data_IF_966013800831
#
_entry.id   IF_966013800831
#
_cell.length_a   1.000
_cell.length_b   1.000
_cell.length_c   1.000
_cell.angle_alpha   90.00
_cell.angle_beta   90.00
_cell.angle_gamma   90.00
#
_symmetry.space_group_name_H-M   'P 1'
#
loop_
_entity.id
_entity.type
_entity.pdbx_description
1 polymer ?
#
# COMPACT_ATOMS: atom_id res chain seq x y z
N UNK A 1 42.94 -15.94 66.70
CA UNK A 1 43.27 -15.99 65.78
C UNK A 1 43.53 -14.44 65.15
N UNK A 2 44.11 -13.47 64.94
CA UNK A 2 44.25 -12.01 64.22
C UNK A 2 45.05 -12.31 62.69
N UNK A 3 44.19 -12.27 61.49
CA UNK A 3 45.17 -12.47 60.58
C UNK A 3 45.73 -11.24 60.08
N UNK A 4 46.87 -11.41 59.23
CA UNK A 4 47.82 -10.68 59.05
C UNK A 4 47.39 -9.77 57.81
N UNK A 5 47.72 -8.78 58.23
CA UNK A 5 47.07 -7.50 56.87
C UNK A 5 47.56 -8.46 55.66
N UNK A 6 49.23 -9.18 55.42
CA UNK A 6 49.15 -9.61 53.91
C UNK A 6 48.23 -10.74 53.49
N UNK A 7 47.90 -11.75 54.22
CA UNK A 7 46.84 -12.25 54.71
C UNK A 7 45.70 -11.77 54.23
N UNK A 8 45.23 -10.98 54.40
CA UNK A 8 43.61 -9.91 54.46
C UNK A 8 44.28 -9.70 52.95
N UNK A 9 45.06 -9.02 52.31
CA UNK A 9 45.46 -8.37 51.19
C UNK A 9 45.57 -9.82 49.93
N UNK A 10 46.07 -10.95 49.96
CA UNK A 10 46.28 -11.71 49.61
C UNK A 10 44.31 -12.47 49.39
N UNK A 11 43.75 -12.54 49.84
CA UNK A 11 42.20 -13.19 49.96
C UNK A 11 41.57 -11.95 49.05
N UNK A 12 42.08 -10.82 49.52
CA UNK A 12 41.12 -9.77 48.72
C UNK A 12 41.75 -10.12 47.07
N UNK A 13 42.78 -9.86 47.03
CA UNK A 13 43.36 -10.36 45.31
C UNK A 13 42.68 -11.39 44.85
N UNK A 14 42.32 -12.87 45.58
CA UNK A 14 42.15 -13.86 44.58
C UNK A 14 40.59 -13.63 44.76
N UNK A 15 39.60 -13.23 45.97
CA UNK A 15 38.67 -13.16 45.80
C UNK A 15 38.45 -12.32 44.48
N UNK A 16 38.97 -11.00 44.22
CA UNK A 16 39.04 -10.13 42.83
C UNK A 16 38.90 -10.51 41.45
N UNK A 17 40.39 -11.48 41.77
CA UNK A 17 41.00 -12.50 40.30
C UNK A 17 39.74 -13.56 39.88
N UNK A 18 39.00 -14.08 40.91
CA UNK A 18 38.03 -15.20 40.92
C UNK A 18 36.56 -14.38 40.36
N UNK A 19 36.37 -12.99 41.31
CA UNK A 19 35.31 -12.44 40.21
C UNK A 19 34.90 -12.13 39.39
N UNK A 20 36.53 -11.39 38.67
CA UNK A 20 36.61 -11.18 37.28
C UNK A 20 36.71 -12.53 36.29
N UNK A 21 37.24 -13.28 36.78
CA UNK A 21 37.12 -14.77 35.89
C UNK A 21 35.99 -15.21 35.51
N UNK A 22 35.11 -15.43 36.71
CA UNK A 22 33.77 -16.12 36.69
C UNK A 22 32.93 -15.57 36.89
N UNK A 23 32.73 -14.00 36.98
CA UNK A 23 31.68 -13.51 36.67
C UNK A 23 31.51 -12.43 35.93
N UNK A 24 32.39 -11.20 35.53
CA UNK A 24 33.03 -10.19 34.63
C UNK A 24 33.06 -10.81 33.18
N UNK A 25 34.01 -11.55 33.39
CA UNK A 25 34.36 -11.84 31.60
C UNK A 25 33.25 -12.59 31.71
N UNK A 26 32.60 -13.53 32.01
CA UNK A 26 31.51 -13.89 31.50
C UNK A 26 30.09 -12.97 30.99
N UNK A 27 29.70 -12.34 31.61
CA UNK A 27 28.93 -11.10 31.50
C UNK A 27 29.31 -10.33 30.02
N UNK A 28 31.02 -9.91 29.98
CA UNK A 28 31.33 -9.29 29.20
C UNK A 28 31.13 -10.20 27.67
N UNK A 29 31.61 -11.17 27.96
CA UNK A 29 31.19 -12.06 26.76
C UNK A 29 29.53 -12.27 26.31
N UNK A 30 29.10 -12.79 27.19
CA UNK A 30 27.51 -12.45 26.32
C UNK A 30 27.26 -11.01 26.02
N UNK A 31 27.33 -10.18 27.01
CA UNK A 31 27.33 -8.90 26.13
C UNK A 31 27.54 -8.82 24.65
N UNK A 32 28.99 -8.88 24.53
CA UNK A 32 29.58 -8.63 23.22
C UNK A 32 29.03 -9.43 22.24
N UNK A 33 28.45 -11.27 22.61
CA UNK A 33 28.03 -11.94 21.46
C UNK A 33 26.32 -10.93 21.38
N UNK A 34 25.36 -10.10 22.44
CA UNK A 34 24.07 -9.75 21.94
C UNK A 34 24.32 -8.91 21.19
N UNK A 35 25.07 -7.66 21.15
CA UNK A 35 25.30 -6.76 20.16
C UNK A 35 25.83 -7.11 19.36
N UNK A 36 25.51 -8.34 18.73
CA UNK A 36 25.89 -8.38 16.62
C UNK A 36 24.12 -8.57 16.57
N UNK A 37 22.94 -8.44 17.85
CA UNK A 37 21.80 -8.55 17.66
C UNK A 37 21.66 -7.09 17.50
N UNK A 38 21.93 -6.35 17.78
CA UNK A 38 20.85 -4.91 18.12
C UNK A 38 21.03 -4.10 16.75
N UNK A 39 19.65 -4.02 16.75
CA UNK A 39 19.58 -3.18 14.96
C UNK A 39 20.47 -2.46 15.07
N UNK A 40 20.98 -1.85 13.85
CA UNK A 40 21.55 -1.10 12.90
C UNK A 40 20.95 0.11 13.32
N UNK A 41 21.58 0.53 13.84
CA UNK A 41 21.11 2.26 13.89
C UNK A 41 21.33 2.83 12.60
N UNK A 42 20.25 2.81 11.91
CA UNK A 42 20.10 3.69 10.07
C UNK A 42 21.04 4.55 10.10
N UNK A 43 21.72 5.27 10.23
CA UNK A 43 22.70 6.37 9.85
C UNK A 43 21.82 7.33 9.51
N UNK A 44 22.16 8.76 10.07
CA UNK A 44 21.31 9.50 9.91
C UNK A 44 21.27 10.27 8.17
N UNK A 45 21.75 9.33 7.50
CA UNK A 45 21.97 9.65 5.72
C UNK A 45 21.03 8.85 5.56
N UNK A 46 21.06 7.09 5.75
CA UNK A 46 19.98 6.07 5.49
C UNK A 46 18.75 6.73 6.22
N UNK A 47 18.28 7.74 6.93
CA UNK A 47 16.99 7.78 8.19
C UNK A 47 16.58 9.07 6.61
N UNK A 48 17.12 9.88 6.06
CA UNK A 48 17.08 11.22 5.24
C UNK A 48 16.45 10.22 4.06
N UNK A 49 17.42 9.46 3.36
CA UNK A 49 17.11 8.86 2.27
C UNK A 49 15.83 8.24 2.18
N UNK A 50 15.51 7.86 3.40
CA UNK A 50 14.13 7.11 3.78
C UNK A 50 13.24 7.94 3.39
N UNK A 51 13.09 9.04 4.40
CA UNK A 51 11.99 10.01 4.21
C UNK A 51 11.75 10.67 2.83
N UNK A 52 13.26 10.88 2.18
CA UNK A 52 13.04 11.26 1.11
C UNK A 52 12.55 10.59 -0.23
N UNK A 53 12.69 9.16 -0.35
CA UNK A 53 12.16 8.35 -0.93
C UNK A 53 10.31 8.01 -0.81
N UNK A 54 10.32 8.09 0.72
CA UNK A 54 8.43 8.12 1.16
C UNK A 54 7.77 9.71 0.77
N UNK A 55 8.38 10.57 0.83
CA UNK A 55 7.77 12.06 0.08
C UNK A 55 8.00 12.15 -1.33
N UNK A 56 8.47 11.72 -1.72
CA UNK A 56 8.80 11.44 -3.62
C UNK A 56 7.61 10.88 -3.59
N UNK A 57 7.52 9.32 -3.33
CA UNK A 57 6.48 8.25 -3.68
C UNK A 57 4.92 8.83 -3.12
N UNK A 58 4.91 9.73 -1.78
CA UNK A 58 3.58 10.14 -1.64
C UNK A 58 3.12 11.29 -2.80
N UNK A 59 4.15 12.64 -3.28
CA UNK A 59 4.38 13.28 -4.53
C UNK A 59 3.53 12.18 -5.67
N UNK A 60 4.00 11.38 -6.10
CA UNK A 60 4.03 10.26 -7.22
C UNK A 60 2.64 10.05 -7.37
N UNK A 61 1.99 9.60 -6.04
CA UNK A 61 1.09 9.20 -5.71
C UNK A 61 -0.28 10.39 -6.14
N UNK A 62 -0.18 11.32 -5.35
CA UNK A 62 -0.94 12.66 -5.81
C UNK A 62 -1.07 13.12 -7.05
N UNK A 63 0.21 13.15 -7.62
CA UNK A 63 0.46 13.57 -9.37
C UNK A 63 -0.26 12.32 -9.89
N UNK A 64 -0.41 11.21 -10.04
CA UNK A 64 -0.95 10.39 -10.59
C UNK A 64 -2.75 10.48 -10.11
N UNK A 65 -3.08 10.43 -9.25
CA UNK A 65 -4.09 10.63 -8.65
C UNK A 65 -4.93 12.13 -9.32
N UNK A 66 -4.54 13.20 -9.70
CA UNK A 66 -4.67 14.47 -10.20
C UNK A 66 -4.65 14.07 -11.54
N UNK A 67 -3.63 13.50 -12.36
CA UNK A 67 -3.94 12.69 -13.82
C UNK A 67 -4.50 12.05 -13.96
N UNK A 68 -5.45 11.61 -13.02
CA UNK A 68 -6.73 10.50 -13.40
C UNK A 68 -7.97 11.75 -13.31
N UNK A 69 -7.65 12.38 -12.71
CA UNK A 69 -9.08 13.50 -11.89
C UNK A 69 -9.39 12.98 -10.78
N UNK A 70 -8.65 12.17 -10.07
CA UNK A 70 -9.12 11.26 -8.83
C UNK A 70 -8.57 12.21 -7.38
N UNK A 71 -8.06 13.67 -7.67
CA UNK A 71 -7.68 14.14 -6.40
C UNK A 71 -7.93 14.56 -5.51
N UNK A 72 -9.46 14.26 -5.60
CA UNK A 72 -10.86 13.82 -4.13
C UNK A 72 -10.31 12.86 -3.23
N UNK A 73 -9.55 11.64 -3.90
CA UNK A 73 -9.17 10.37 -3.21
C UNK A 73 -8.13 10.65 -2.83
N UNK A 74 -6.92 11.66 -2.73
CA UNK A 74 -5.99 11.70 -2.00
C UNK A 74 -5.69 11.26 -0.73
N UNK A 75 -6.91 11.71 0.06
CA UNK A 75 -6.64 12.00 1.70
C UNK A 75 -7.18 10.32 2.13
N UNK A 76 -7.50 9.21 1.00
CA UNK A 76 -7.50 7.91 1.44
C UNK A 76 -6.99 6.90 0.47
N UNK A 77 -6.29 7.37 -0.64
CA UNK A 77 -5.24 6.33 -1.35
C UNK A 77 -4.33 6.31 -0.11
N UNK A 78 -3.93 4.67 0.08
CA UNK A 78 -2.62 4.58 0.20
C UNK A 78 -1.88 3.71 0.01
N UNK A 79 -1.00 3.61 -0.86
CA UNK A 79 -0.10 2.28 -1.67
C UNK A 79 1.02 2.43 -1.12
N UNK A 80 1.57 0.96 -0.85
CA UNK A 80 2.89 0.80 -0.97
C UNK A 80 3.73 0.97 -2.02
N UNK A 81 3.28 0.65 -3.34
CA UNK A 81 4.06 0.43 -4.90
C UNK A 81 3.44 0.73 -5.58
N UNK A 82 4.31 1.05 -6.72
CA UNK A 82 3.40 1.51 -7.73
C UNK A 82 2.15 0.69 -8.51
N UNK A 83 2.52 -0.47 -8.62
CA UNK A 83 1.47 -1.47 -9.15
C UNK A 83 0.06 -1.47 -8.12
N UNK A 84 -0.23 -1.75 -7.38
CA UNK A 84 -0.90 -1.00 -6.63
C UNK A 84 -1.59 0.36 -6.80
N UNK A 85 -0.76 0.96 -7.35
CA UNK A 85 -1.37 2.43 -7.64
C UNK A 85 -1.95 2.52 -8.44
N UNK A 86 -1.73 1.54 -9.34
CA UNK A 86 -2.26 1.35 -10.67
C UNK A 86 -3.65 0.96 -10.78
N UNK A 87 -3.61 -0.48 -10.22
CA UNK A 87 -4.70 -1.08 -10.18
C UNK A 87 -5.82 -0.12 -9.42
N UNK A 88 -5.58 0.51 -8.41
CA UNK A 88 -6.30 1.32 -7.45
C UNK A 88 -7.25 2.52 -8.41
N UNK A 89 -5.93 3.36 -8.90
CA UNK A 89 -6.63 4.71 -10.00
C UNK A 89 -7.50 3.64 -11.47
N UNK A 90 -6.82 2.69 -11.69
CA UNK A 90 -8.21 1.98 -12.30
C UNK A 90 -9.38 2.19 -11.91
N UNK A 91 -9.36 1.12 -10.91
CA UNK A 91 -10.34 0.45 -10.39
C UNK A 91 -11.37 2.02 -9.70
N UNK A 92 -10.90 3.09 -9.16
CA UNK A 92 -11.58 4.08 -9.27
C UNK A 92 -12.39 4.89 -10.60
N UNK A 93 -11.42 5.03 -11.64
CA UNK A 93 -11.90 5.46 -12.77
C UNK A 93 -13.18 5.04 -13.11
N UNK A 94 -13.44 3.27 -13.37
CA UNK A 94 -14.31 2.35 -13.48
C UNK A 94 -15.24 3.21 -12.68
N UNK A 95 -15.33 2.91 -11.41
CA UNK A 95 -16.57 3.60 -10.38
C UNK A 95 -16.84 5.00 -10.78
N UNK A 96 -16.03 5.67 -10.96
CA UNK A 96 -16.43 7.15 -11.06
C UNK A 96 -17.19 7.26 -12.83
N UNK A 97 -16.66 6.18 -13.70
CA UNK A 97 -17.69 6.53 -14.70
C UNK A 97 -18.70 5.64 -14.67
N UNK A 98 -18.77 4.72 -14.03
CA UNK A 98 -20.45 3.83 -13.66
C UNK A 98 -21.35 4.98 -12.91
N UNK A 99 -20.64 5.48 -11.97
CA UNK A 99 -21.89 7.28 -11.39
C UNK A 99 -21.86 7.64 -12.24
N UNK A 100 -21.06 8.37 -13.01
CA UNK A 100 -21.32 9.26 -14.28
C UNK A 100 -22.34 8.98 -15.02
N UNK A 101 -22.43 7.29 -15.78
CA UNK A 101 -23.53 7.05 -16.51
C UNK A 101 -24.86 6.88 -15.97
N UNK A 102 -24.71 5.91 -14.31
CA UNK A 102 -25.92 5.80 -13.78
C UNK A 102 -26.52 7.47 -13.42
N UNK A 103 -26.20 8.09 -12.91
CA UNK A 103 -26.35 9.33 -12.44
C UNK A 103 -26.42 10.11 -13.92
N UNK A 104 -25.92 10.08 -14.97
CA UNK A 104 -26.21 11.10 -15.78
C UNK A 104 -27.27 11.39 -17.01
N UNK A 105 -27.75 12.12 -16.94
CA UNK A 105 -29.13 12.93 -17.78
C UNK A 105 -29.49 12.09 -18.74
N UNK A 106 -30.63 11.17 -19.01
CA UNK A 106 -31.41 9.94 -20.35
C UNK A 106 -31.93 11.54 -20.69
N UNK A 107 -32.10 12.14 -21.93
CA UNK A 107 -32.69 12.70 -22.14
C UNK A 107 -34.25 11.93 -22.53
N UNK A 108 -34.81 12.86 -22.30
CA UNK A 108 -36.90 12.09 -22.06
C UNK A 108 -36.79 11.57 -23.82
N UNK A 109 -36.42 12.12 -24.69
CA UNK A 109 -36.84 12.33 -26.01
C UNK A 109 -35.52 11.02 -25.99
N UNK A 110 -35.03 9.94 -25.53
CA UNK A 110 -33.77 9.12 -26.40
C UNK A 110 -35.32 8.63 -26.86
N UNK A 111 -35.17 8.46 -28.66
CA UNK A 111 -35.91 7.30 -29.27
C UNK A 111 -35.98 6.34 -29.49
N UNK A 112 -36.92 5.11 -28.36
CA UNK A 112 -37.23 4.12 -28.00
C UNK A 112 -36.88 3.18 -29.78
N UNK A 113 -36.18 2.58 -30.20
CA UNK A 113 -35.74 2.28 -31.41
C UNK A 113 -36.87 1.15 -31.20
N UNK A 114 -37.57 1.16 -32.55
CA UNK A 114 -38.95 0.34 -32.15
C UNK A 114 -38.61 -0.84 -33.73
N UNK A 115 -39.23 -2.08 -33.47
CA UNK A 115 -38.79 -3.39 -33.77
C UNK A 115 -38.29 -3.17 -35.13
N UNK A 116 -39.16 -2.36 -35.94
CA UNK A 116 -38.79 -1.96 -37.56
C UNK A 116 -37.66 -1.23 -37.82
N UNK A 117 -37.27 -0.28 -36.60
CA UNK A 117 -35.81 0.29 -36.67
C UNK A 117 -34.33 -0.75 -36.63
N UNK A 118 -34.82 -1.94 -35.24
CA UNK A 118 -34.35 -2.61 -34.97
C UNK A 118 -33.92 -3.49 -36.23
N UNK A 119 -34.76 -3.81 -37.07
CA UNK A 119 -34.77 -4.74 -38.48
C UNK A 119 -34.17 -4.49 -39.43
N UNK A 120 -33.97 -3.05 -39.55
CA UNK A 120 -33.61 -2.52 -40.75
C UNK A 120 -32.57 -1.92 -40.37
N UNK A 121 -31.91 -2.13 -39.40
CA UNK A 121 -30.17 -2.01 -38.86
C UNK A 121 -29.70 -3.29 -39.07
N UNK A 122 -30.31 -4.25 -38.85
CA UNK A 122 -29.86 -5.50 -39.05
C UNK A 122 -29.70 -6.58 -40.44
N UNK A 123 -30.32 -5.20 -41.69
CA UNK A 123 -30.61 -5.58 -43.01
C UNK A 123 -31.64 -7.03 -42.87
N UNK A 124 -32.49 -6.93 -41.72
CA UNK A 124 -33.63 -8.07 -41.71
C UNK A 124 -34.51 -7.75 -42.59
N UNK A 125 -34.83 -8.12 -44.15
CA UNK A 125 -36.07 -7.49 -44.29
C UNK A 125 -37.10 -8.60 -43.93
N UNK A 126 -36.99 -10.02 -43.40
CA UNK A 126 -38.25 -10.72 -43.02
C UNK A 126 -38.66 -9.77 -41.34
N UNK A 127 -37.86 -9.48 -41.02
CA UNK A 127 -38.44 -8.86 -39.54
C UNK A 127 -39.00 -7.82 -39.53
N UNK A 128 -38.37 -6.85 -41.00
CA UNK A 128 -39.06 -5.30 -41.55
C UNK A 128 -40.36 -5.54 -41.69
N UNK A 129 -40.70 -6.81 -42.68
CA UNK A 129 -42.06 -6.82 -43.11
C UNK A 129 -43.30 -7.52 -42.00
N UNK A 130 -42.98 -8.30 -41.13
CA UNK A 130 -43.34 -8.81 -40.39
C UNK A 130 -43.96 -8.12 -39.33
N UNK A 131 -42.95 -7.31 -38.87
CA UNK A 131 -43.18 -5.75 -38.07
C UNK A 131 -44.29 -4.87 -38.77
N UNK A 132 -43.92 -4.36 -40.06
CA UNK A 132 -45.25 -3.75 -40.76
C UNK A 132 -46.60 -4.59 -40.55
N UNK A 133 -46.48 -6.08 -41.37
CA UNK A 133 -47.71 -6.19 -41.01
C UNK A 133 -48.64 -6.93 -39.79
N UNK A 134 -47.89 -6.73 -38.72
CA UNK A 134 -48.55 -6.69 -37.38
C UNK A 134 -48.88 -5.94 -37.24
N UNK A 135 -48.43 -4.48 -37.43
CA UNK A 135 -49.15 -2.96 -37.25
C UNK A 135 -50.24 -3.16 -38.25
N UNK A 136 -50.25 -3.82 -39.30
CA UNK A 136 -51.20 -2.72 -40.43
C UNK A 136 -52.72 -4.09 -39.93
N UNK A 137 -52.33 -5.70 -39.20
CA UNK A 137 -53.69 -6.40 -39.11
C UNK A 137 -53.25 -7.53 -37.51
N UNK A 138 -52.84 -6.34 -36.85
CA UNK A 138 -52.76 -7.40 -35.42
C UNK A 138 -53.33 -6.11 -34.20
#
# INVERSE_FOLDING_TARGET
>A
MSFTQEQLDEAIQNAKNEWVEKELNPIITERDELLQFKPKDLSDEEKALQTKQQELFDKEIQFELKSAGLEQFAGVVKVTNTDELTTVIESLTGIVNDIKVSLGYIPDNHKQQNEYDTFAQKNDTKGMIATKLSKLFG
#
